data_IF_389583663380
#
_entry.id   IF_389583663380
#
_cell.length_a   1.000
_cell.length_b   1.000
_cell.length_c   1.000
_cell.angle_alpha   90.00
_cell.angle_beta   90.00
_cell.angle_gamma   90.00
#
_symmetry.space_group_name_H-M   'P 1'
#
loop_
_entity.id
_entity.type
_entity.pdbx_description
1 polymer ?
#
# COMPACT_ATOMS: atom_id res chain seq x y z
N UNK A 1 8.03 -16.48 -3.30
CA UNK A 1 6.78 -15.52 -3.54
C UNK A 1 6.54 -14.69 -4.11
N UNK A 2 5.02 -14.35 -5.24
CA UNK A 2 5.60 -13.88 -6.30
C UNK A 2 5.00 -12.76 -6.25
N UNK A 3 5.50 -11.42 -6.78
CA UNK A 3 5.00 -9.95 -6.57
C UNK A 3 4.18 -9.36 -8.16
N UNK A 4 3.21 -8.95 -7.51
CA UNK A 4 2.27 -8.44 -9.15
C UNK A 4 1.34 -7.42 -8.70
N UNK A 5 1.00 -6.77 -9.54
CA UNK A 5 -0.15 -5.93 -9.42
C UNK A 5 -1.51 -7.00 -9.27
N UNK A 6 -2.26 -6.61 -8.35
CA UNK A 6 -3.50 -7.00 -8.13
C UNK A 6 -4.09 -7.19 -9.58
N UNK A 7 -5.45 -8.13 -10.08
CA UNK A 7 -6.15 -8.37 -10.92
C UNK A 7 -7.80 -8.01 -10.51
N UNK A 8 -8.63 -8.15 -11.35
CA UNK A 8 -10.24 -8.24 -11.48
C UNK A 8 -10.25 -9.04 -10.39
N UNK A 9 -10.07 -10.40 -10.33
CA UNK A 9 -10.51 -11.29 -9.57
C UNK A 9 -9.63 -11.48 -7.89
N UNK A 10 -8.83 -10.46 -8.05
CA UNK A 10 -8.23 -10.56 -6.40
C UNK A 10 -9.15 -9.71 -5.05
N UNK A 11 -10.21 -9.28 -5.53
CA UNK A 11 -10.72 -9.17 -4.72
C UNK A 11 -11.19 -9.61 -3.22
N UNK A 12 -11.38 -10.39 -3.42
CA UNK A 12 -12.47 -11.34 -2.25
C UNK A 12 -10.56 -11.67 -1.18
N UNK A 13 -9.50 -12.67 -2.39
CA UNK A 13 -8.36 -12.50 -1.73
C UNK A 13 -7.42 -10.95 -0.73
N UNK A 14 -7.91 -10.25 -1.08
CA UNK A 14 -7.26 -8.47 -0.76
C UNK A 14 -8.08 -8.49 0.11
N UNK A 15 -9.39 -8.31 0.44
CA UNK A 15 -10.46 -8.11 1.23
C UNK A 15 -9.56 -9.36 2.61
N UNK A 16 -9.83 -10.08 2.54
CA UNK A 16 -9.78 -11.39 3.37
C UNK A 16 -8.02 -10.84 4.02
N UNK A 17 -7.13 -10.27 3.41
CA UNK A 17 -6.40 -9.65 3.80
C UNK A 17 -6.08 -8.68 4.22
N UNK A 18 -7.07 -8.13 4.58
CA UNK A 18 -7.50 -6.15 5.61
C UNK A 18 -7.87 -6.58 6.43
N UNK A 19 -8.38 -8.15 7.07
CA UNK A 19 -9.07 -8.22 8.09
C UNK A 19 -7.83 -8.57 8.80
N UNK A 20 -6.24 -8.31 8.24
CA UNK A 20 -5.04 -8.39 9.39
C UNK A 20 -4.85 -7.28 9.16
N UNK A 21 -5.15 -6.18 8.32
CA UNK A 21 -4.74 -4.46 8.65
C UNK A 21 -5.55 -3.82 9.75
N UNK A 22 -6.58 -3.79 9.45
CA UNK A 22 -7.51 -2.89 10.64
C UNK A 22 -9.47 -3.41 10.52
N UNK A 23 -9.72 -3.89 8.95
CA UNK A 23 -11.14 -4.22 8.87
C UNK A 23 -11.61 -5.49 9.65
N UNK A 24 -12.51 -5.41 10.58
CA UNK A 24 -13.27 -6.76 10.94
C UNK A 24 -13.90 -7.57 10.45
N UNK A 25 -13.98 -7.47 8.84
CA UNK A 25 -15.13 -8.28 8.27
C UNK A 25 -14.83 -7.85 6.80
N UNK A 26 -15.32 -8.90 5.95
CA UNK A 26 -15.44 -8.15 4.49
C UNK A 26 -16.53 -7.57 3.78
N UNK A 27 -16.55 -6.75 3.09
CA UNK A 27 -17.53 -6.04 2.38
C UNK A 27 -18.19 -6.61 1.68
N UNK A 28 -19.81 -6.88 2.01
CA UNK A 28 -20.75 -7.79 1.04
C UNK A 28 -20.51 -7.08 -0.24
N UNK A 29 -20.63 -7.91 -1.31
CA UNK A 29 -20.17 -7.25 -2.80
C UNK A 29 -21.45 -6.77 -3.38
N UNK A 30 -21.53 -5.46 -3.45
CA UNK A 30 -22.53 -4.83 -3.71
C UNK A 30 -21.65 -3.68 -5.15
N UNK A 31 -22.72 -3.60 -5.89
CA UNK A 31 -22.49 -2.49 -7.07
C UNK A 31 -21.84 -1.71 -6.69
N UNK A 32 -21.93 -0.75 -5.90
CA UNK A 32 -20.92 0.18 -5.81
C UNK A 32 -19.23 -0.48 -5.27
N UNK A 33 -19.09 -1.26 -4.42
CA UNK A 33 -18.06 -1.79 -4.18
C UNK A 33 -17.40 -2.37 -5.47
N UNK A 34 -17.97 -3.11 -6.56
CA UNK A 34 -17.55 -3.54 -7.84
C UNK A 34 -17.05 -2.50 -8.95
N UNK A 35 -17.32 -1.97 -8.56
CA UNK A 35 -17.47 0.26 -9.70
C UNK A 35 -16.16 0.31 -8.75
N UNK A 36 -16.30 0.74 -7.50
CA UNK A 36 -15.20 1.20 -7.17
C UNK A 36 -13.53 -0.11 -7.33
N UNK A 37 -13.62 -1.15 -7.39
CA UNK A 37 -12.80 -1.61 -7.39
C UNK A 37 -12.36 -1.56 -9.15
N UNK A 38 -13.22 -1.55 -10.11
CA UNK A 38 -12.75 -1.22 -10.94
C UNK A 38 -11.81 -0.09 -11.49
N UNK A 39 -12.80 1.63 -10.71
CA UNK A 39 -12.25 2.48 -10.87
C UNK A 39 -10.73 2.13 -10.82
N UNK A 40 -10.66 1.57 -9.50
CA UNK A 40 -8.83 1.77 -9.16
C UNK A 40 -7.98 1.26 -9.57
N UNK A 41 -8.75 -0.50 -10.21
CA UNK A 41 -7.79 -1.16 -11.19
C UNK A 41 -7.33 -0.47 -12.68
N UNK A 42 -8.35 0.61 -13.10
CA UNK A 42 -8.14 1.36 -14.03
C UNK A 42 -7.78 2.36 -13.72
N UNK A 43 -6.96 2.82 -12.85
CA UNK A 43 -6.52 3.95 -12.34
C UNK A 43 -4.69 3.73 -12.90
N UNK A 44 -4.06 4.31 -13.76
CA UNK A 44 -2.67 4.36 -13.91
C UNK A 44 -1.95 4.61 -12.83
N UNK A 45 -2.64 5.83 -11.99
CA UNK A 45 -1.53 6.26 -10.89
C UNK A 45 -1.88 5.58 -9.04
N UNK A 46 -2.87 4.79 -9.65
CA UNK A 46 -3.05 3.94 -8.37
C UNK A 46 -2.93 2.62 -8.60
N UNK A 47 -1.71 1.91 -7.72
CA UNK A 47 -0.94 0.96 -8.02
C UNK A 47 -1.54 0.03 -6.91
N UNK A 48 -2.30 -1.14 -6.72
CA UNK A 48 -2.19 -2.55 -5.63
C UNK A 48 -1.14 -3.23 -5.76
N UNK A 49 -0.09 -3.78 -4.85
CA UNK A 49 0.95 -4.88 -4.87
C UNK A 49 0.47 -6.28 -4.22
N UNK A 50 0.34 -6.99 -5.05
CA UNK A 50 0.32 -8.01 -3.94
C UNK A 50 1.84 -9.15 -3.90
N UNK A 51 1.40 -9.65 -2.37
CA UNK A 51 2.66 -10.74 -2.20
C UNK A 51 1.63 -12.19 -2.55
N UNK A 52 2.22 -13.29 -3.42
CA UNK A 52 1.32 -14.70 -3.29
C UNK A 52 2.39 -15.36 -3.53
N UNK A 53 1.98 -16.53 -2.47
CA UNK A 53 2.35 -17.90 -1.56
C UNK A 53 1.63 -18.78 -1.91
N UNK A 54 1.89 -19.84 -3.18
CA UNK A 54 0.92 -20.92 -3.07
C UNK A 54 -0.79 -20.82 -3.77
N UNK A 55 -0.63 -19.53 -4.34
CA UNK A 55 -2.17 -18.80 -4.82
C UNK A 55 -3.07 -18.16 -3.86
N UNK A 56 -2.21 -17.51 -2.71
CA UNK A 56 -3.14 -16.65 -1.75
C UNK A 56 -1.82 -15.29 -1.77
N UNK A 57 -3.02 -14.85 -1.57
CA UNK A 57 -2.45 -13.51 -1.39
C UNK A 57 -2.00 -13.60 0.24
N UNK A 58 -1.01 -12.74 0.55
CA UNK A 58 -0.18 -12.95 1.94
C UNK A 58 0.13 -11.52 2.39
N UNK A 59 0.66 -10.49 1.21
CA UNK A 59 0.93 -9.53 2.14
C UNK A 59 1.14 -8.13 0.40
N UNK A 60 0.23 -7.46 1.16
CA UNK A 60 -0.06 -5.91 0.19
C UNK A 60 0.61 -4.86 0.60
N UNK A 61 0.51 -3.98 -1.00
CA UNK A 61 0.91 -2.41 -0.37
C UNK A 61 0.32 -1.67 -1.23
N UNK A 62 -0.54 -0.34 -1.37
CA UNK A 62 -1.21 0.46 -1.87
C UNK A 62 0.20 1.04 -2.19
N UNK A 63 0.75 1.79 -3.37
CA UNK A 63 0.93 3.10 -4.11
C UNK A 63 0.57 4.36 -4.96
N UNK A 64 0.51 5.25 -4.62
CA UNK A 64 -0.67 5.96 -5.34
C UNK A 64 0.42 7.38 -6.25
N UNK A 65 0.39 7.25 -7.01
CA UNK A 65 1.30 8.72 -7.54
C UNK A 65 0.59 10.30 -7.82
N UNK A 66 1.11 10.98 -7.21
CA UNK A 66 0.46 12.04 -6.83
C UNK A 66 0.91 13.15 -8.15
N UNK A 67 0.16 13.75 -9.11
CA UNK A 67 0.28 14.58 -9.94
C UNK A 67 0.16 16.17 -8.70
N UNK A 68 1.81 16.59 -9.23
CA UNK A 68 2.15 17.75 -8.68
C UNK A 68 3.11 19.64 -9.45
N UNK A 69 2.52 20.43 -9.11
CA UNK A 69 3.09 21.31 -9.92
C UNK A 69 4.29 22.20 -9.26
N UNK A 70 4.88 21.54 -8.35
CA UNK A 70 5.95 21.92 -7.44
C UNK A 70 7.05 21.09 -7.53
N UNK A 71 8.27 21.62 -7.30
CA UNK A 71 9.53 20.72 -7.63
C UNK A 71 9.86 20.26 -9.06
N UNK A 72 9.79 21.34 -9.68
CA UNK A 72 9.77 21.19 -11.48
C UNK A 72 8.81 19.81 -11.76
N UNK A 73 7.57 20.60 -11.43
CA UNK A 73 6.40 19.50 -11.85
C UNK A 73 6.40 18.20 -11.64
N UNK A 74 7.60 17.54 -10.76
CA UNK A 74 7.60 16.04 -10.38
C UNK A 74 7.06 15.86 -9.57
N UNK A 75 6.25 14.78 -9.56
CA UNK A 75 5.18 14.04 -8.43
C UNK A 75 5.53 13.50 -7.64
N UNK A 76 4.78 13.31 -6.67
CA UNK A 76 5.11 12.57 -5.46
C UNK A 76 3.90 11.05 -5.39
N UNK A 77 4.28 10.28 -4.62
CA UNK A 77 3.90 8.72 -4.08
C UNK A 77 3.65 9.39 -2.53
N UNK A 78 2.32 8.33 -1.96
CA UNK A 78 2.03 7.80 -1.05
C UNK A 78 1.85 6.04 -0.84
N UNK A 79 2.40 6.05 0.01
CA UNK A 79 1.85 3.71 0.56
C UNK A 79 0.85 4.31 1.30
N UNK A 80 0.30 3.36 1.14
CA UNK A 80 -0.97 3.35 1.83
C UNK A 80 -1.04 1.74 1.93
N UNK A 81 -1.92 1.08 3.24
CA UNK A 81 -2.30 -0.21 3.55
C UNK A 81 -1.27 -1.25 3.43
N UNK A 82 -0.32 -0.90 4.02
CA UNK A 82 0.86 -1.99 4.15
C UNK A 82 0.35 -2.88 5.25
N UNK A 83 0.08 -4.64 4.55
CA UNK A 83 -0.19 -5.49 5.53
C UNK A 83 0.60 -6.82 4.92
N UNK A 84 0.85 -7.43 5.47
CA UNK A 84 1.39 -9.20 5.93
C UNK A 84 0.43 -9.77 7.43
N UNK A 85 -0.10 -10.91 6.32
CA UNK A 85 -1.01 -11.77 7.13
C UNK A 85 0.12 -12.39 8.45
N UNK A 86 -0.32 -12.48 9.33
CA UNK A 86 0.19 -13.11 10.62
C UNK A 86 0.92 -14.34 9.93
N UNK A 87 1.01 -15.37 9.96
CA UNK A 87 1.53 -16.73 9.89
C UNK A 87 2.43 -16.24 8.89
N UNK A 88 2.64 -14.92 8.17
CA UNK A 88 3.81 -15.02 6.91
C UNK A 88 4.55 -13.91 7.09
N UNK A 89 4.07 -13.14 8.28
CA UNK A 89 5.16 -11.79 8.60
C UNK A 89 6.88 -12.38 9.24
N UNK A 90 7.68 -11.77 9.01
CA UNK A 90 9.38 -11.86 9.04
C UNK A 90 10.03 -12.87 8.08
N UNK A 91 9.22 -12.93 6.90
CA UNK A 91 9.34 -13.94 6.00
C UNK A 91 10.22 -12.77 4.48
N UNK A 92 10.15 -11.41 5.22
CA UNK A 92 10.59 -10.23 3.98
C UNK A 92 9.71 -9.73 2.86
N UNK A 93 8.63 -10.22 2.50
CA UNK A 93 7.04 -10.06 1.83
C UNK A 93 6.68 -8.67 1.67
N UNK A 94 6.79 -7.77 2.93
CA UNK A 94 6.38 -6.69 2.74
C UNK A 94 7.86 -5.82 2.21
N UNK A 95 8.66 -5.90 2.39
CA UNK A 95 9.83 -5.24 2.34
C UNK A 95 10.27 -5.33 0.95
N UNK A 96 9.91 -6.22 0.21
CA UNK A 96 10.04 -6.61 -1.19
C UNK A 96 8.83 -5.41 -2.11
N UNK A 97 7.66 -6.12 -1.55
CA UNK A 97 6.66 -5.22 -1.83
C UNK A 97 7.15 -3.57 -2.00
N UNK A 98 7.53 -3.02 -0.79
CA UNK A 98 7.93 -1.48 -0.57
C UNK A 98 8.79 -1.23 -1.56
N UNK A 99 9.91 -1.85 -1.51
CA UNK A 99 10.99 -1.91 -3.08
C UNK A 99 10.26 -1.67 -4.36
N UNK A 100 9.57 -2.11 -4.87
CA UNK A 100 8.46 -2.41 -6.00
C UNK A 100 7.85 -1.37 -6.23
N UNK A 101 6.85 -0.59 -4.83
CA UNK A 101 6.29 0.54 -4.67
C UNK A 101 6.97 1.86 -5.39
N UNK A 102 8.42 1.46 -4.62
CA UNK A 102 9.53 2.73 -4.55
C UNK A 102 9.80 2.66 -6.07
N UNK A 103 10.08 1.66 -6.44
CA UNK A 103 10.63 1.34 -7.93
C UNK A 103 9.26 2.07 -9.27
N UNK A 104 8.39 1.51 -8.16
CA UNK A 104 7.09 2.25 -9.49
C UNK A 104 7.23 4.11 -9.55
N UNK A 105 7.37 4.24 -7.93
CA UNK A 105 7.51 6.09 -7.99
C UNK A 105 8.43 6.44 -8.46
N UNK A 106 9.59 6.08 -8.42
CA UNK A 106 10.79 6.00 -9.49
C UNK A 106 10.73 6.18 -10.64
N UNK A 107 10.53 5.54 -11.45
CA UNK A 107 10.02 4.70 -12.64
C UNK A 107 8.71 6.14 -13.32
N UNK A 108 7.72 6.77 -12.26
CA UNK A 108 7.13 7.30 -12.32
C UNK A 108 7.45 9.29 -12.47
N UNK A 109 8.83 9.39 -11.98
CA UNK A 109 9.56 10.83 -12.23
C UNK A 109 9.47 11.18 -10.39
N UNK A 110 8.20 10.30 -9.81
CA UNK A 110 8.12 10.98 -8.44
C UNK A 110 9.87 11.72 -7.75
N UNK A 111 9.26 12.64 -7.13
CA UNK A 111 10.68 13.43 -6.42
C UNK A 111 10.88 12.70 -4.29
N UNK A 112 9.36 11.84 -4.29
CA UNK A 112 9.41 11.67 -3.01
C UNK A 112 8.76 10.66 -2.71
N UNK A 113 8.68 9.32 -2.29
CA UNK A 113 7.57 8.53 -1.31
C UNK A 113 7.52 8.72 -0.22
N UNK A 114 6.22 8.68 0.10
CA UNK A 114 5.46 9.40 2.23
C UNK A 114 4.53 8.20 2.45
N UNK A 115 4.58 7.98 3.96
CA UNK A 115 3.66 6.87 4.28
C UNK A 115 3.63 7.76 5.54
N UNK A 116 2.34 7.26 6.36
CA UNK A 116 2.07 7.33 7.64
C UNK A 116 1.70 6.41 8.22
N UNK A 117 2.02 5.99 9.22
CA UNK A 117 1.84 4.99 10.10
C UNK A 117 1.35 5.28 11.74
N UNK A 118 0.55 4.82 11.90
CA UNK A 118 -0.41 4.69 13.76
C UNK A 118 0.38 3.54 14.45
N UNK A 119 1.44 2.76 13.93
CA UNK A 119 2.03 2.04 14.83
C UNK A 119 3.45 2.91 15.81
N UNK A 120 2.58 2.10 17.09
CA UNK A 120 3.72 2.39 18.22
C UNK A 120 5.12 2.00 18.37
N UNK A 121 4.82 0.81 18.15
CA UNK A 121 5.48 -0.21 18.01
C UNK A 121 7.34 -0.28 17.48
N UNK A 122 8.10 -0.16 18.19
CA UNK A 122 9.46 0.17 17.25
C UNK A 122 9.95 -0.75 16.41
N UNK A 123 9.19 -2.54 16.17
CA UNK A 123 9.27 -3.24 15.27
C UNK A 123 8.76 -2.96 13.92
N UNK A 124 7.66 -1.92 13.52
CA UNK A 124 7.10 -1.78 12.63
C UNK A 124 8.10 -0.35 12.22
N UNK A 125 8.21 0.87 13.34
CA UNK A 125 8.96 1.84 12.70
C UNK A 125 10.62 0.73 12.21
N UNK A 126 11.15 0.50 13.05
CA UNK A 126 12.35 -0.47 12.47
C UNK A 126 12.39 -0.79 10.86
N UNK A 127 11.06 -1.26 10.72
CA UNK A 127 10.80 -2.03 9.47
C UNK A 127 10.68 -1.07 8.19
N UNK A 128 9.94 -0.03 8.51
CA UNK A 128 10.00 1.67 6.94
C UNK A 128 11.23 2.13 7.25
N UNK A 129 12.28 2.19 8.42
CA UNK A 129 13.51 2.75 8.47
C UNK A 129 14.39 1.40 7.06
N UNK A 130 13.92 -0.09 7.70
CA UNK A 130 15.18 -0.66 7.19
C UNK A 130 14.49 -0.40 5.26
N UNK A 131 13.00 -0.07 5.06
CA UNK A 131 12.68 0.04 3.84
C UNK A 131 13.19 1.64 3.21
N UNK A 132 14.22 2.25 3.79
CA UNK A 132 14.76 3.26 3.53
C UNK A 132 14.00 4.32 3.64
N UNK A 133 13.27 4.69 4.71
CA UNK A 133 12.29 5.57 5.51
C UNK A 133 12.94 6.07 6.05
N UNK A 134 12.59 7.63 6.52
CA UNK A 134 13.35 8.32 7.89
C UNK A 134 11.33 9.44 8.38
N UNK A 135 11.64 9.66 9.53
CA UNK A 135 10.50 10.24 10.15
C UNK A 135 11.26 11.52 10.94
N UNK A 136 11.74 12.22 10.26
CA UNK A 136 13.04 13.36 11.01
C UNK A 136 12.89 14.16 10.04
N UNK A 137 12.41 14.14 8.67
CA UNK A 137 12.34 15.35 7.97
C UNK A 137 11.28 15.88 7.45
N UNK A 138 9.94 15.44 8.09
CA UNK A 138 8.99 15.95 7.90
C UNK A 138 7.69 15.51 9.64
N UNK A 139 6.75 15.95 9.81
CA UNK A 139 5.78 16.17 10.67
C UNK A 139 4.74 16.14 10.48
N UNK A 140 4.29 15.08 10.19
CA UNK A 140 2.83 14.73 10.10
C UNK A 140 1.88 15.30 10.96
N UNK A 141 0.67 16.06 10.36
CA UNK A 141 -0.79 17.09 10.95
C UNK A 141 -1.70 15.47 10.53
N UNK A 142 -2.61 15.22 11.41
CA UNK A 142 -3.89 14.64 10.81
C UNK A 142 -4.94 15.12 11.97
N UNK A 143 -6.29 15.71 10.71
CA UNK A 143 -7.00 16.16 11.16
C UNK A 143 -8.36 15.45 10.47
N UNK A 144 -8.71 14.56 11.30
CA UNK A 144 -10.43 13.44 10.99
C UNK A 144 -11.32 14.85 10.73
N UNK A 145 -12.09 13.91 9.65
CA UNK A 145 -13.41 14.21 8.96
C UNK A 145 -14.73 13.16 8.92
N UNK A 146 -15.60 13.55 9.93
CA UNK A 146 -16.61 12.79 9.93
C UNK A 146 -16.39 11.36 10.56
N UNK A 147 -15.87 11.32 11.68
CA UNK A 147 -16.10 10.48 12.79
C UNK A 147 -16.91 10.89 13.39
#
# INVERSE_FOLDING_TARGET
MLIREVKESDLDGLQELYLYLHEKEKMPETPELVSLWKEIIADKDYHILVGEVEGRIVSSVTVIVIKNLTRCMRPYAIIENVVTHGDFRCRGYARSLMQKAVDIAENSGCYKVMLLTGAKDENTLRFYEKCGFNSKDKKAFIRWIGI
#
